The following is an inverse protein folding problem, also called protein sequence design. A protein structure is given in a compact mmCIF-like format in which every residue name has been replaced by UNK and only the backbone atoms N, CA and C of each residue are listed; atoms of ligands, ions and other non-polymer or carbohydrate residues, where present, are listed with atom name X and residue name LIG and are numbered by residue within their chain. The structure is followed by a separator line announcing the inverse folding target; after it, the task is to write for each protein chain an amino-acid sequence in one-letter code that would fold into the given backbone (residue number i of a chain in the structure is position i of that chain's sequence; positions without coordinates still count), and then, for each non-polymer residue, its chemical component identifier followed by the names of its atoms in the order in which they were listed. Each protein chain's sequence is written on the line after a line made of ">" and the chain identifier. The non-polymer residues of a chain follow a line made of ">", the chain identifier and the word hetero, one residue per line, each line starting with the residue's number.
data_IF_143393595423
#
_entry.id   IF_143393595423
#
_cell.length_a   1.000
_cell.length_b   1.000
_cell.length_c   1.000
_cell.angle_alpha   90.00
_cell.angle_beta   90.00
_cell.angle_gamma   90.00
#
_symmetry.space_group_name_H-M   'P 1'
#
loop_
_entity.id
_entity.type
_entity.pdbx_description
1 polymer ?
#
# COMPACT_ATOMS: atom_id res chain seq x y z
N UNK A 1 18.43 0.12 6.94
CA UNK A 1 17.30 1.09 6.16
C UNK A 1 16.30 0.76 5.64
N UNK A 2 16.54 0.19 4.21
CA UNK A 2 15.22 -0.37 3.20
C UNK A 2 13.81 -1.02 3.94
N UNK A 3 14.85 -1.69 4.82
CA UNK A 3 13.53 -2.84 5.34
C UNK A 3 12.57 -2.34 6.38
N UNK A 4 13.28 -1.54 7.32
CA UNK A 4 12.39 -0.29 8.43
C UNK A 4 11.59 0.71 7.48
N UNK A 5 12.03 0.92 6.20
CA UNK A 5 11.19 1.87 5.76
C UNK A 5 10.13 1.24 5.38
N UNK A 6 10.36 -0.11 4.88
CA UNK A 6 8.87 -0.97 3.90
C UNK A 6 8.10 -1.73 5.08
N UNK A 7 8.44 -1.47 6.56
CA UNK A 7 7.49 -1.94 7.49
C UNK A 7 6.72 -0.75 8.05
N UNK A 8 7.40 0.35 7.64
CA UNK A 8 6.35 2.01 8.23
C UNK A 8 5.54 1.67 7.23
N UNK A 9 5.63 1.47 5.93
CA UNK A 9 5.18 1.60 4.50
C UNK A 9 4.18 0.62 5.25
N UNK A 10 4.20 -0.33 5.88
CA UNK A 10 3.25 -1.49 5.74
C UNK A 10 2.54 -1.38 6.71
N UNK A 11 2.75 -0.83 8.31
CA UNK A 11 2.19 -0.79 9.18
C UNK A 11 0.90 0.68 8.76
N UNK A 12 1.58 1.47 7.92
CA UNK A 12 0.65 2.86 7.92
C UNK A 12 -0.59 1.67 6.84
N UNK A 13 -0.18 1.12 5.86
CA UNK A 13 -1.35 0.62 5.10
C UNK A 13 -2.28 -0.26 5.95
N UNK A 14 -1.77 -1.40 6.75
CA UNK A 14 -2.62 -1.78 7.91
C UNK A 14 -3.78 -0.42 8.38
N UNK A 15 -2.80 0.36 9.16
CA UNK A 15 -3.63 1.27 9.51
C UNK A 15 -4.98 1.89 8.87
N UNK A 16 -4.99 2.13 7.37
CA UNK A 16 -6.04 2.46 6.62
C UNK A 16 -6.94 1.54 6.37
N UNK A 17 -6.63 0.21 6.84
CA UNK A 17 -7.87 -0.99 6.66
C UNK A 17 -8.95 -0.77 8.20
N UNK A 18 -8.20 -0.30 8.91
CA UNK A 18 -8.79 -0.01 10.35
C UNK A 18 -10.44 0.26 10.52
N UNK A 19 -10.23 1.40 9.86
CA UNK A 19 -11.61 2.11 9.86
C UNK A 19 -12.90 0.77 8.57
N UNK A 20 -12.01 0.27 8.33
CA UNK A 20 -13.03 -0.47 7.62
C UNK A 20 -13.70 -2.19 8.36
N UNK A 21 -12.78 -2.36 9.19
CA UNK A 21 -12.87 -3.25 10.16
C UNK A 21 -14.09 -2.92 11.01
N UNK A 22 -13.64 -1.92 11.35
CA UNK A 22 -14.34 -1.78 13.08
C UNK A 22 -15.53 -0.88 12.66
N UNK A 23 -16.03 -0.54 11.52
CA UNK A 23 -17.23 -0.30 11.00
C UNK A 23 -17.71 -1.85 10.58
N UNK A 24 -17.60 -2.92 10.52
CA UNK A 24 -18.13 -3.88 10.55
C UNK A 24 -18.60 -4.73 11.92
N UNK A 25 -17.94 -4.61 13.01
CA UNK A 25 -17.61 -5.29 14.12
C UNK A 25 -18.25 -4.01 15.01
N UNK A 26 -18.78 -2.94 14.65
CA UNK A 26 -19.87 -1.86 15.32
C UNK A 26 -18.68 -1.43 16.68
N UNK A 27 -17.61 -1.28 16.52
CA UNK A 27 -16.68 -1.01 17.60
C UNK A 27 -16.49 0.88 17.09
N UNK A 28 -16.83 1.01 18.19
CA UNK A 28 -17.20 2.97 18.83
C UNK A 28 -16.06 3.30 19.40
N UNK A 29 -15.21 4.26 19.12
CA UNK A 29 -13.97 4.67 20.16
C UNK A 29 -13.30 6.25 19.54
N UNK A 30 -12.91 7.11 20.47
CA UNK A 30 -12.09 7.93 19.90
C UNK A 30 -10.99 8.21 18.67
N UNK A 31 -10.14 7.29 19.16
CA UNK A 31 -9.34 6.59 18.40
C UNK A 31 -9.86 6.28 17.10
N UNK A 32 -10.57 5.49 17.08
CA UNK A 32 -11.04 4.83 15.57
C UNK A 32 -11.89 6.34 14.70
N UNK A 33 -12.13 6.68 15.63
CA UNK A 33 -13.12 8.54 14.67
C UNK A 33 -11.55 8.95 14.42
N UNK A 34 -10.82 8.96 15.15
CA UNK A 34 -9.35 10.43 14.37
C UNK A 34 -8.91 9.33 13.33
N UNK A 35 -9.05 8.03 13.43
CA UNK A 35 -8.39 7.17 11.95
C UNK A 35 -9.40 6.91 11.11
N UNK A 36 -10.43 7.48 11.36
CA UNK A 36 -11.18 7.00 9.77
C UNK A 36 -11.10 8.74 9.38
N UNK A 37 -10.80 9.77 10.34
CA UNK A 37 -11.18 10.97 9.69
C UNK A 37 -9.60 11.19 8.65
N UNK A 38 -8.47 10.71 9.65
CA UNK A 38 -7.43 10.85 8.45
C UNK A 38 -6.91 9.67 7.99
N UNK A 39 -7.70 8.53 7.70
CA UNK A 39 -7.49 7.13 6.74
C UNK A 39 -6.65 8.15 5.51
N UNK A 40 -7.24 9.05 4.48
CA UNK A 40 -6.60 9.09 3.48
C UNK A 40 -5.25 9.79 3.30
N UNK A 41 -4.86 11.00 4.61
CA UNK A 41 -3.49 10.85 4.66
C UNK A 41 -2.70 10.30 5.23
N UNK A 42 -2.91 9.37 6.09
CA UNK A 42 -2.36 7.93 6.27
C UNK A 42 -1.78 6.99 4.68
N UNK A 43 -2.95 6.92 3.95
CA UNK A 43 -2.75 6.14 2.82
C UNK A 43 -2.20 6.36 1.92
N UNK A 44 -2.05 8.37 1.90
CA UNK A 44 -1.44 8.88 1.32
C UNK A 44 0.72 8.42 1.98
N UNK A 45 0.63 8.91 3.02
CA UNK A 45 1.83 8.49 3.78
C UNK A 45 2.58 7.11 3.59
N UNK A 46 1.43 6.26 3.38
CA UNK A 46 1.95 4.80 3.14
C UNK A 46 2.70 4.74 1.72
N UNK A 47 1.56 5.44 0.57
CA UNK A 47 2.16 5.09 -0.45
C UNK A 47 3.58 5.77 -0.62
N UNK A 48 3.74 7.06 -0.25
CA UNK A 48 5.02 8.05 -0.06
C UNK A 48 6.52 6.90 0.27
N UNK A 49 6.28 6.57 1.59
CA UNK A 49 6.60 5.41 2.15
C UNK A 49 7.46 4.14 1.40
N UNK A 50 6.36 3.64 1.04
CA UNK A 50 6.61 2.74 0.36
C UNK A 50 7.46 2.83 -1.30
N UNK A 51 7.04 3.86 -2.01
CA UNK A 51 7.33 4.90 -2.88
C UNK A 51 8.86 4.78 -2.78
N UNK A 52 9.77 5.85 -1.26
CA UNK A 52 11.27 5.54 -1.27
C UNK A 52 11.17 3.99 -0.81
N UNK A 53 10.61 3.26 -0.48
CA UNK A 53 11.10 2.03 -0.23
C UNK A 53 11.62 1.18 -1.48
N UNK A 54 10.90 1.08 -2.56
CA UNK A 54 11.40 0.38 -4.23
C UNK A 54 12.16 1.66 -4.63
N UNK A 55 12.04 2.87 -4.27
CA UNK A 55 13.78 3.58 -4.76
C UNK A 55 14.69 3.34 -4.42
N UNK A 56 14.81 3.20 -3.12
CA UNK A 56 16.20 3.01 -2.45
C UNK A 56 15.74 1.30 -2.61
N UNK A 57 15.45 -0.31 -2.74
CA UNK A 57 15.32 -0.78 -3.07
C UNK A 57 16.15 -1.25 -4.14
N UNK A 58 15.68 -0.44 -5.24
CA UNK A 58 16.22 -0.55 -6.32
C UNK A 58 17.68 -0.10 -6.80
N UNK A 59 18.03 1.00 -5.75
CA UNK A 59 18.85 1.60 -5.96
C UNK A 59 20.13 1.21 -5.15
N UNK A 60 20.10 0.54 -4.05
CA UNK A 60 20.85 -0.09 -3.56
C UNK A 60 21.49 -1.79 -4.15
N UNK A 61 20.70 -2.14 -4.85
CA UNK A 61 20.94 -3.43 -5.79
C UNK A 61 22.06 -3.03 -6.61
N UNK A 62 22.55 -1.84 -6.83
CA UNK A 62 24.03 -1.05 -7.63
C UNK A 62 25.60 -1.86 -7.29
N UNK A 63 25.28 -3.49 -6.88
CA UNK A 63 26.61 -3.87 -6.79
C UNK A 63 26.32 -4.31 -8.56
N UNK A 64 26.87 -3.61 -9.33
CA UNK A 64 27.20 -3.95 -10.93
C UNK A 64 27.83 -4.97 -11.64
N UNK A 65 27.21 -6.16 -10.71
CA UNK A 65 27.82 -7.66 -11.83
C UNK A 65 27.37 -7.74 -13.19
N UNK A 66 28.49 -7.19 -14.02
CA UNK A 66 28.04 -7.34 -15.15
C UNK A 66 27.79 -9.31 -14.95
N UNK A 67 26.77 -9.34 -16.09
CA UNK A 67 25.83 -10.68 -16.65
C UNK A 67 25.24 -11.53 -15.78
N UNK A 68 24.40 -11.50 -15.61
CA UNK A 68 23.17 -12.29 -15.46
C UNK A 68 21.71 -11.47 -15.27
N UNK A 69 21.14 -11.12 -16.48
CA UNK A 69 20.44 -12.33 -17.32
C UNK A 69 18.88 -12.72 -16.67
N UNK A 70 18.17 -11.78 -17.67
CA UNK A 70 16.73 -11.54 -17.94
C UNK A 70 15.67 -12.20 -17.09
N UNK A 71 16.30 -12.66 -15.23
CA UNK A 71 15.04 -13.04 -14.47
C UNK A 71 14.52 -11.70 -13.68
N UNK A 72 13.27 -11.32 -14.41
CA UNK A 72 12.57 -10.58 -13.69
C UNK A 72 12.67 -11.04 -12.38
N UNK A 73 13.18 -10.65 -11.34
CA UNK A 73 13.18 -11.37 -9.80
C UNK A 73 11.24 -11.22 -9.36
N UNK A 74 11.34 -12.28 -9.27
CA UNK A 74 9.60 -12.34 -8.98
C UNK A 74 9.47 -11.59 -7.95
N UNK A 75 10.20 -10.98 -6.97
CA UNK A 75 10.21 -10.10 -6.31
C UNK A 75 9.90 -9.18 -6.55
N UNK A 76 11.11 -8.42 -7.29
CA UNK A 76 11.10 -7.12 -8.10
C UNK A 76 9.25 -7.17 -8.58
N UNK A 77 8.35 -7.93 -9.61
CA UNK A 77 7.66 -7.84 -10.03
C UNK A 77 6.57 -7.61 -9.33
N UNK A 78 6.04 -8.46 -8.12
CA UNK A 78 5.28 -8.45 -7.02
C UNK A 78 5.24 -7.00 -6.21
N UNK A 79 6.57 -6.59 -6.01
CA UNK A 79 6.48 -5.12 -5.96
C UNK A 79 5.68 -4.11 -6.64
N UNK A 80 5.98 -4.03 -7.76
CA UNK A 80 5.50 -3.53 -8.65
C UNK A 80 4.34 -3.15 -8.52
N UNK A 81 3.54 -4.61 -9.22
CA UNK A 81 2.71 -4.76 -8.70
C UNK A 81 1.33 -3.90 -7.31
N UNK A 82 2.34 -4.48 -6.68
CA UNK A 82 1.77 -4.44 -4.87
C UNK A 82 1.19 -2.90 -5.17
N UNK A 83 2.37 -2.01 -5.63
CA UNK A 83 2.83 -0.42 -5.93
C UNK A 83 1.81 0.52 -6.73
N UNK A 84 1.70 -0.44 -7.88
CA UNK A 84 0.17 0.16 -9.01
C UNK A 84 -0.90 0.09 -7.95
N UNK A 85 -1.06 -1.02 -7.52
CA UNK A 85 -2.51 -1.36 -6.64
C UNK A 85 -2.49 -0.35 -5.71
N UNK A 86 -2.08 -0.34 -4.90
CA UNK A 86 -1.83 0.70 -4.05
C UNK A 86 -2.05 2.73 -4.99
N UNK A 87 -1.59 2.81 -5.65
CA UNK A 87 -1.63 4.10 -6.50
C UNK A 87 -3.11 3.91 -6.60
N UNK A 88 -3.29 3.28 -7.39
CA UNK A 88 -5.08 2.76 -7.74
C UNK A 88 -6.02 3.02 -7.03
N UNK A 89 -5.71 2.55 -5.63
CA UNK A 89 -6.69 2.53 -4.26
C UNK A 89 -6.69 4.09 -3.85
N UNK A 90 -5.33 4.94 -4.00
CA UNK A 90 -5.38 5.81 -3.48
C UNK A 90 -6.15 6.84 -4.50
N UNK A 91 -6.03 7.02 -6.10
CA UNK A 91 -6.33 7.10 -6.82
C UNK A 91 -8.02 7.26 -6.74
N UNK A 92 -8.85 6.02 -6.83
CA UNK A 92 -9.75 6.33 -6.57
C UNK A 92 -10.54 6.29 -4.86
N UNK A 93 -10.25 6.70 -4.18
CA UNK A 93 -10.62 6.98 -3.11
C UNK A 93 -10.53 8.56 -2.49
N UNK A 94 -9.32 9.07 -3.67
CA UNK A 94 -9.61 10.92 -3.84
C UNK A 94 -10.39 10.81 -4.82
N UNK A 95 -10.77 10.71 -5.80
CA UNK A 95 -12.03 10.32 -6.74
C UNK A 95 -13.29 10.71 -6.58
N UNK A 96 -13.38 9.56 -5.42
CA UNK A 96 -14.37 8.97 -4.72
C UNK A 96 -15.08 10.46 -3.89
N UNK A 97 -13.68 10.98 -3.26
CA UNK A 97 -14.16 11.65 -2.12
C UNK A 97 -14.71 13.41 -2.46
N UNK A 98 -14.66 13.17 -3.86
CA UNK A 98 -15.28 14.22 -4.90
C UNK A 98 -16.44 14.11 -5.40
N UNK A 99 -16.92 12.44 -5.82
CA UNK A 99 -17.47 11.90 -6.12
C UNK A 99 -18.86 11.27 -5.49
N UNK A 100 -19.41 11.01 -4.78
CA UNK A 100 -20.24 9.66 -4.05
C UNK A 100 -21.19 9.10 -5.73
N UNK A 101 -21.52 7.43 -5.58
CA UNK A 101 -20.60 6.86 -4.65
C UNK A 101 -19.67 6.24 -4.57
N UNK A 102 -18.62 5.44 -3.80
CA UNK A 102 -16.99 4.74 -3.66
C UNK A 102 -17.94 3.17 -4.68
N UNK A 103 -17.21 3.10 -5.48
CA UNK A 103 -18.02 1.96 -6.39
C UNK A 103 -17.19 0.72 -5.96
N UNK A 104 -17.64 -0.53 -6.35
CA UNK A 104 -17.28 -1.74 -5.79
C UNK A 104 -15.89 -1.95 -6.44
N UNK A 105 -15.27 -1.25 -7.23
CA UNK A 105 -14.27 -1.38 -8.21
C UNK A 105 -13.11 -1.41 -7.25
N UNK A 106 -13.23 -0.06 -5.94
CA UNK A 106 -12.62 0.28 -4.52
C UNK A 106 -12.12 -1.17 -3.73
N UNK A 107 -13.29 -1.75 -3.46
CA UNK A 107 -12.90 -2.75 -2.65
C UNK A 107 -12.45 -3.40 -3.84
N UNK A 108 -12.55 -4.18 -4.44
CA UNK A 108 -11.94 -5.08 -5.36
C UNK A 108 -10.40 -5.33 -5.41
N UNK A 109 -9.87 -4.08 -5.49
CA UNK A 109 -8.74 -3.50 -6.00
C UNK A 109 -7.99 -3.35 -4.73
N UNK A 110 -8.52 -3.43 -3.17
CA UNK A 110 -8.08 -3.54 -2.06
C UNK A 110 -7.93 -4.53 -1.79
N UNK A 111 -8.95 -5.65 -2.09
CA UNK A 111 -8.58 -7.03 -1.94
C UNK A 111 -7.20 -7.60 -2.79
N UNK A 112 -6.97 -7.09 -4.10
CA UNK A 112 -5.95 -7.67 -4.99
C UNK A 112 -4.88 -6.92 -4.66
N UNK A 113 -4.82 -5.48 -3.89
CA UNK A 113 -3.27 -4.99 -3.10
C UNK A 113 -3.28 -6.06 -1.93
N UNK A 114 -3.87 -6.39 -1.06
CA UNK A 114 -3.94 -7.19 0.73
C UNK A 114 -2.89 -8.73 -0.36
N UNK A 115 -3.56 -9.52 -1.21
CA UNK A 115 -2.93 -10.22 -1.60
C UNK A 115 -1.78 -10.43 -2.26
N UNK A 116 -1.67 -9.05 -3.42
CA UNK A 116 -0.25 -8.24 -3.67
C UNK A 116 1.17 -8.18 -2.92
N UNK A 117 0.98 -7.72 -1.58
CA UNK A 117 1.33 -7.61 -0.54
C UNK A 117 1.32 -8.55 0.25
N UNK A 118 0.68 -9.73 0.30
CA UNK A 118 1.19 -10.64 0.91
C UNK A 118 2.15 -11.58 0.13
N UNK A 119 1.93 -11.59 -1.15
CA UNK A 119 2.90 -12.42 -2.06
C UNK A 119 4.39 -11.90 -2.05
N UNK A 120 4.10 -10.46 -2.19
CA UNK A 120 5.78 -9.64 -1.92
C UNK A 120 6.47 -9.62 -0.24
N UNK A 121 5.67 -9.71 0.47
CA UNK A 121 6.39 -9.85 2.14
C UNK A 121 6.72 -11.50 2.35
N UNK A 122 5.94 -12.00 1.98
CA UNK A 122 6.13 -13.67 1.91
C UNK A 122 6.35 -14.60 0.95
#
# INVERSE_FOLDING_TARGET
>A
MVEFLGWIGFLLFLGTLVPFFTRRIRLNGASIKLLSQNHHAIALASLAALTLHGFFALSSGRHWGRGAGVHVNGNILSGVLAWTALAAVVAIALKASRHKPFVRTHCLVVILLALLVTVHVF
#
